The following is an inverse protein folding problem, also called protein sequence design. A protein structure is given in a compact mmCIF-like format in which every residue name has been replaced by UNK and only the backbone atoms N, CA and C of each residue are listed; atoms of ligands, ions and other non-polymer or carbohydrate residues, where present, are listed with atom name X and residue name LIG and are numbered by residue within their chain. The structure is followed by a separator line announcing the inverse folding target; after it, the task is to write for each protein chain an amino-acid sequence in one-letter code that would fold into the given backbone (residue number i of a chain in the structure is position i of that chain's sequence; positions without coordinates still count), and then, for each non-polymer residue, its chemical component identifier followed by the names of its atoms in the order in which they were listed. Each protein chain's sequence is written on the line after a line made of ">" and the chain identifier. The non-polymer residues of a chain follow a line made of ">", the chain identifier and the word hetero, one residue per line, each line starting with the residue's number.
data_IF_824178720767
#
_entry.id   IF_824178720767
#
_cell.length_a   1.000
_cell.length_b   1.000
_cell.length_c   1.000
_cell.angle_alpha   90.00
_cell.angle_beta   90.00
_cell.angle_gamma   90.00
#
_symmetry.space_group_name_H-M   'P 1'
#
loop_
_entity.id
_entity.type
_entity.pdbx_description
1 polymer ?
#
# COMPACT_ATOMS: atom_id res chain seq x y z
N UNK A 1 3.07 -7.41 -3.66
CA UNK A 1 1.58 -7.94 -4.04
C UNK A 1 0.57 -6.38 -3.55
N UNK A 2 -0.20 -6.21 -4.62
CA UNK A 2 -0.71 -4.77 -4.82
C UNK A 2 -2.23 -5.08 -4.41
N UNK A 3 -2.84 -4.28 -3.81
CA UNK A 3 -3.77 -4.54 -3.90
C UNK A 3 -5.03 -3.27 -3.74
N UNK A 4 -6.49 -3.02 -5.24
CA UNK A 4 -6.88 -2.14 -5.58
C UNK A 4 -8.40 -2.85 -4.98
N UNK A 5 -9.05 -1.76 -4.69
CA UNK A 5 -10.75 -2.04 -3.94
C UNK A 5 -11.57 -0.79 -4.75
N UNK A 6 -12.44 -1.53 -5.23
CA UNK A 6 -13.89 0.04 -5.27
C UNK A 6 -14.16 0.16 -3.72
N UNK A 7 -14.31 0.46 -2.98
CA UNK A 7 -15.37 0.98 -1.75
C UNK A 7 -16.38 1.00 -1.62
N UNK A 8 -16.95 1.61 -2.77
CA UNK A 8 -18.57 1.51 -3.34
C UNK A 8 -18.93 0.76 -3.28
N UNK A 9 -18.41 -0.55 -4.14
CA UNK A 9 -18.69 -1.77 -4.67
C UNK A 9 -18.40 -3.19 -3.70
N UNK A 10 -17.51 -2.82 -2.70
CA UNK A 10 -16.80 -3.49 -1.85
C UNK A 10 -15.79 -2.88 -0.77
N UNK A 11 -16.86 -2.35 0.09
CA UNK A 11 -16.78 -1.38 1.38
C UNK A 11 -16.17 -2.12 2.73
N UNK A 12 -16.20 -3.59 2.24
CA UNK A 12 -15.31 -4.60 3.24
C UNK A 12 -13.73 -5.27 2.86
N UNK A 13 -13.70 -4.90 1.75
CA UNK A 13 -12.34 -4.97 1.09
C UNK A 13 -12.31 -6.61 0.76
N UNK A 14 -13.32 -7.09 0.66
CA UNK A 14 -12.82 -8.88 0.54
C UNK A 14 -12.13 -9.21 -0.43
N UNK A 15 -11.55 -10.19 -0.52
CA UNK A 15 -10.53 -10.99 -1.22
C UNK A 15 -11.04 -12.42 -2.18
N UNK A 16 -10.22 -12.61 -3.01
CA UNK A 16 -10.91 -14.51 -3.23
C UNK A 16 -11.41 -15.12 -2.22
N UNK A 17 -10.28 -15.59 -1.52
CA UNK A 17 -10.20 -15.84 -0.51
C UNK A 17 -11.93 -16.53 0.56
N UNK A 18 -12.23 -15.05 0.74
CA UNK A 18 -13.39 -14.41 1.50
C UNK A 18 -14.85 -15.25 0.87
N UNK A 19 -14.56 -15.99 -0.33
CA UNK A 19 -15.81 -16.21 -0.90
C UNK A 19 -15.47 -18.14 -0.72
N UNK A 20 -14.27 -18.88 -0.21
CA UNK A 20 -15.06 -19.92 0.18
C UNK A 20 -15.99 -20.35 1.17
N UNK A 21 -17.23 -21.10 1.24
CA UNK A 21 -17.78 -21.45 1.44
C UNK A 21 -17.64 -21.67 3.46
N UNK A 22 -16.61 -22.08 3.74
CA UNK A 22 -16.23 -22.18 5.08
C UNK A 22 -15.96 -20.73 5.54
N UNK A 23 -15.33 -20.06 4.93
CA UNK A 23 -15.28 -18.58 5.39
C UNK A 23 -16.23 -17.96 5.65
N UNK A 24 -17.38 -17.85 4.79
CA UNK A 24 -18.60 -17.40 4.53
C UNK A 24 -19.40 -18.30 6.27
N UNK A 25 -19.65 -19.19 5.92
CA UNK A 25 -20.27 -19.93 7.14
C UNK A 25 -19.89 -19.26 8.57
N UNK A 26 -17.85 -18.74 8.45
CA UNK A 26 -17.07 -18.59 10.00
C UNK A 26 -17.68 -16.92 10.23
N UNK A 27 -17.84 -15.98 9.27
CA UNK A 27 -17.71 -14.55 8.99
C UNK A 27 -19.61 -13.99 8.94
N UNK A 28 -20.40 -15.02 8.55
CA UNK A 28 -21.64 -14.78 8.05
C UNK A 28 -22.16 -13.93 7.55
N UNK A 29 -21.16 -13.52 6.55
CA UNK A 29 -21.48 -12.53 5.22
C UNK A 29 -21.09 -13.09 3.96
N UNK A 30 -21.49 -12.81 2.97
CA UNK A 30 -21.57 -13.80 1.89
C UNK A 30 -20.94 -12.52 1.24
N UNK A 31 -19.78 -12.24 0.21
CA UNK A 31 -19.39 -11.60 -0.78
C UNK A 31 -19.99 -11.54 -2.15
N UNK A 32 -20.25 -10.43 -2.92
CA UNK A 32 -21.05 -10.44 -4.35
C UNK A 32 -19.58 -10.87 -5.20
N UNK A 33 -19.78 -11.35 -6.17
CA UNK A 33 -18.63 -12.04 -7.24
C UNK A 33 -17.63 -10.97 -7.74
N UNK A 34 -18.46 -9.54 -7.45
CA UNK A 34 -17.19 -8.60 -7.92
C UNK A 34 -16.24 -7.90 -7.04
N UNK A 35 -16.94 -8.90 -5.36
CA UNK A 35 -15.67 -7.84 -4.20
C UNK A 35 -14.77 -8.61 -4.34
N UNK A 36 -13.88 -8.44 -4.59
CA UNK A 36 -12.42 -9.30 -4.61
C UNK A 36 -11.54 -7.78 -5.22
N UNK A 37 -10.09 -8.02 -5.02
CA UNK A 37 -8.94 -7.40 -5.43
C UNK A 37 -8.74 -7.25 -7.30
N UNK A 38 -9.07 -6.10 -7.33
CA UNK A 38 -9.33 -5.65 -8.42
C UNK A 38 -7.55 -5.88 -9.24
N UNK A 39 -6.49 -6.03 -8.31
CA UNK A 39 -5.07 -5.04 -9.07
C UNK A 39 -4.78 -6.21 -10.16
N UNK A 40 -4.77 -7.47 -10.22
CA UNK A 40 -4.35 -8.13 -11.58
C UNK A 40 -5.59 -8.21 -12.31
N UNK A 41 -6.77 -7.60 -12.40
CA UNK A 41 -7.29 -7.42 -13.31
C UNK A 41 -6.83 -6.41 -14.31
N UNK A 42 -6.92 -6.74 -15.79
CA UNK A 42 -6.31 -5.71 -16.67
C UNK A 42 -7.22 -4.89 -17.17
N UNK A 43 -8.95 -5.00 -16.89
CA UNK A 43 -9.92 -4.19 -17.07
C UNK A 43 -9.43 -2.87 -15.99
N UNK A 44 -8.48 -2.76 -15.00
CA UNK A 44 -8.40 -1.89 -13.97
C UNK A 44 -6.87 -1.49 -14.14
N UNK A 45 -6.46 -1.58 -15.01
CA UNK A 45 -4.95 -1.57 -14.93
C UNK A 45 -4.54 -0.04 -15.07
N UNK A 46 -5.12 0.59 -16.38
CA UNK A 46 -5.20 2.12 -15.64
C UNK A 46 -5.76 2.50 -14.25
N UNK A 47 -6.30 2.29 -13.85
CA UNK A 47 -6.57 2.92 -12.36
C UNK A 47 -5.54 2.63 -11.48
N UNK A 48 -5.49 1.35 -11.39
CA UNK A 48 -4.04 1.20 -10.73
C UNK A 48 -3.22 1.99 -10.89
N UNK A 49 -1.94 2.02 -11.81
CA UNK A 49 -1.18 3.06 -12.54
C UNK A 49 -1.58 4.41 -11.81
N UNK A 50 -2.72 5.25 -11.96
CA UNK A 50 -3.23 6.40 -11.92
C UNK A 50 -2.95 6.23 -10.14
N UNK A 51 -3.45 5.20 -9.65
CA UNK A 51 -3.35 5.15 -7.98
C UNK A 51 -1.74 4.82 -7.36
N UNK A 52 -1.32 3.99 -8.30
CA UNK A 52 0.61 3.97 -7.87
C UNK A 52 1.29 5.50 -7.94
N UNK A 53 0.75 6.12 -8.64
CA UNK A 53 1.14 7.74 -9.40
C UNK A 53 0.70 8.40 -8.46
N UNK A 54 -0.76 8.60 -7.33
CA UNK A 54 -0.70 9.19 -6.63
C UNK A 54 0.01 9.07 -5.33
N UNK A 55 -0.18 8.18 -5.14
CA UNK A 55 1.13 7.16 -4.66
C UNK A 55 2.34 7.50 -3.87
N UNK A 56 2.84 7.43 -5.09
CA UNK A 56 4.23 7.75 -5.25
C UNK A 56 4.62 9.39 -5.22
N UNK A 57 3.75 10.39 -5.66
CA UNK A 57 3.75 11.22 -5.36
C UNK A 57 3.33 12.13 -3.60
N UNK A 58 2.55 11.06 -3.13
CA UNK A 58 2.30 11.53 -1.61
C UNK A 58 3.80 11.18 -0.91
N UNK A 59 4.68 9.95 -1.44
CA UNK A 59 5.60 9.41 -0.64
C UNK A 59 6.78 10.15 -1.08
N UNK A 60 6.76 10.83 -2.18
CA UNK A 60 7.67 11.98 -2.45
C UNK A 60 7.65 13.06 -1.95
N UNK A 61 6.74 13.72 -1.39
CA UNK A 61 5.86 15.23 -0.87
C UNK A 61 6.61 14.49 1.02
N UNK A 62 5.95 13.70 1.01
CA UNK A 62 6.66 13.25 2.43
C UNK A 62 7.80 12.53 2.94
N UNK A 63 8.60 12.32 2.18
CA UNK A 63 10.23 11.72 2.07
C UNK A 63 9.99 10.44 2.85
N UNK A 64 9.12 10.20 2.58
CA UNK A 64 8.92 8.42 2.62
C UNK A 64 9.85 7.18 2.27
N UNK A 65 10.52 7.02 3.96
CA UNK A 65 11.56 6.21 3.26
C UNK A 65 11.48 4.68 3.26
N UNK A 66 10.14 4.49 3.22
CA UNK A 66 9.46 3.09 2.92
C UNK A 66 9.12 2.95 1.14
N UNK A 67 10.07 3.22 -0.06
CA UNK A 67 9.31 3.31 -0.45
C UNK A 67 9.20 1.55 -1.82
N UNK A 68 8.25 1.52 -2.72
CA UNK A 68 8.38 0.52 -3.14
C UNK A 68 9.43 0.46 -4.08
N UNK A 69 9.90 -1.35 -4.36
CA UNK A 69 11.04 -2.08 -4.58
C UNK A 69 10.86 -1.66 -6.16
N UNK A 70 9.54 -1.37 -6.71
CA UNK A 70 9.59 -1.40 -8.10
C UNK A 70 8.99 0.19 -8.75
N UNK A 71 9.27 1.37 -8.33
CA UNK A 71 9.03 2.42 -8.30
C UNK A 71 10.86 2.94 -8.81
N UNK A 72 10.25 4.32 -9.35
CA UNK A 72 11.39 4.50 -10.61
C UNK A 72 12.71 4.79 -9.22
N UNK A 73 14.03 5.39 -9.25
CA UNK A 73 14.76 5.96 -8.84
C UNK A 73 14.61 6.92 -9.47
N UNK A 74 14.73 8.37 -8.64
CA UNK A 74 14.19 9.62 -8.70
C UNK A 74 15.25 10.53 -8.52
N UNK A 75 16.73 9.76 -8.05
CA UNK A 75 17.88 10.65 -7.60
C UNK A 75 17.60 11.55 -6.27
N UNK A 76 16.27 11.77 -6.14
CA UNK A 76 15.88 12.13 -4.70
C UNK A 76 16.84 11.68 -3.10
N UNK A 77 17.12 12.97 -2.42
CA UNK A 77 18.16 12.67 -1.20
C UNK A 77 17.14 11.10 -0.56
N UNK A 78 18.00 10.17 -0.07
CA UNK A 78 17.76 9.21 0.99
C UNK A 78 16.69 9.67 1.88
N UNK A 79 15.90 9.56 2.47
CA UNK A 79 15.39 10.41 3.63
C UNK A 79 15.73 9.78 4.69
N UNK A 80 15.97 10.28 5.49
CA UNK A 80 16.77 10.43 7.08
C UNK A 80 16.25 9.64 7.42
N UNK A 81 16.11 8.04 7.89
CA UNK A 81 15.60 7.21 8.68
C UNK A 81 15.25 7.55 10.31
N UNK A 82 14.93 7.52 10.68
CA UNK A 82 14.91 8.00 12.34
C UNK A 82 15.24 6.93 13.21
N UNK A 83 16.19 6.33 12.78
CA UNK A 83 17.22 4.91 13.95
C UNK A 83 17.71 6.09 14.34
N UNK A 84 18.24 7.13 14.14
CA UNK A 84 19.04 7.60 15.01
C UNK A 84 18.81 9.37 15.30
N UNK A 85 17.76 9.66 16.08
CA UNK A 85 17.86 10.89 17.70
C UNK A 85 19.08 9.95 18.07
N UNK A 86 20.27 9.61 17.51
CA UNK A 86 21.39 9.07 18.06
C UNK A 86 21.83 10.51 18.69
N UNK A 87 21.66 10.40 20.12
CA UNK A 87 21.66 11.21 21.49
C UNK A 87 23.24 12.19 20.49
N UNK A 88 22.96 13.60 20.48
CA UNK A 88 24.15 14.80 20.26
C UNK A 88 25.66 14.27 21.03
N UNK A 89 26.63 14.41 20.04
CA UNK A 89 27.55 13.30 20.51
C UNK A 89 28.27 14.54 21.54
N UNK A 90 28.37 13.92 22.84
CA UNK A 90 28.75 14.60 23.84
C UNK A 90 30.29 14.84 24.07
N UNK A 91 30.86 16.01 23.41
CA UNK A 91 31.84 16.29 23.52
C UNK A 91 32.32 16.04 24.73
N UNK A 92 33.49 14.91 25.22
CA UNK A 92 33.94 15.20 26.05
C UNK A 92 34.76 16.85 26.57
N UNK A 93 35.17 17.18 26.86
CA UNK A 93 35.99 18.21 27.50
C UNK A 93 36.83 17.75 28.05
N UNK A 94 38.53 17.72 27.68
CA UNK A 94 39.46 17.44 27.75
C UNK A 94 39.70 18.37 29.29
#
# INVERSE_FOLDING_TARGET
>A
HTQLFNLKENPLEFMIEHHNPDVIASIGVKPKKHQVNLADQSKHSSKLKEMEALLLKQMRKHDDPYRFWNQPSDGLAEPVLNEKIAKPAKKKKK
#
